data_IF_177310705795
#
_entry.id   IF_177310705795
#
_cell.length_a   1.000
_cell.length_b   1.000
_cell.length_c   1.000
_cell.angle_alpha   90.00
_cell.angle_beta   90.00
_cell.angle_gamma   90.00
#
_symmetry.space_group_name_H-M   'P 1'
#
loop_
_entity.id
_entity.type
_entity.pdbx_description
1 polymer ?
#
# COMPACT_ATOMS: atom_id res chain seq x y z
N UNK A 1 -39.72 2.16 6.86
CA UNK A 1 -38.86 3.05 5.48
C UNK A 1 -37.26 2.36 5.90
N UNK A 2 -36.92 1.72 4.44
CA UNK A 2 -36.15 0.97 4.59
C UNK A 2 -34.88 1.91 3.92
N UNK A 3 -33.49 2.40 5.13
CA UNK A 3 -32.67 2.65 4.39
C UNK A 3 -32.46 2.66 2.67
N UNK A 4 -32.17 4.27 2.73
CA UNK A 4 -31.70 4.85 0.90
C UNK A 4 -30.39 4.25 1.29
N UNK A 5 -30.26 3.45 0.06
CA UNK A 5 -29.03 2.94 -0.39
C UNK A 5 -27.98 3.94 -0.95
N UNK A 6 -27.52 4.39 0.07
CA UNK A 6 -25.64 4.87 0.10
C UNK A 6 -25.47 4.36 -0.87
N UNK A 7 -24.56 5.07 -1.96
CA UNK A 7 -24.04 4.43 -3.08
C UNK A 7 -22.33 3.58 -2.35
N UNK A 8 -22.58 2.29 -2.88
CA UNK A 8 -21.55 1.43 -2.25
C UNK A 8 -20.46 2.34 -2.70
N UNK A 9 -19.22 2.85 -1.62
CA UNK A 9 -18.13 3.38 -2.54
C UNK A 9 -17.49 3.15 -3.12
N UNK A 10 -17.15 3.06 -4.19
CA UNK A 10 -16.51 2.60 -5.45
C UNK A 10 -14.90 2.35 -5.25
N UNK A 11 -14.07 2.95 -4.38
CA UNK A 11 -12.76 2.34 -4.09
C UNK A 11 -12.98 1.14 -3.21
N UNK A 12 -13.71 0.72 -2.52
CA UNK A 12 -13.78 -0.55 -1.83
C UNK A 12 -14.11 -1.75 -2.51
N UNK A 13 -15.03 -1.54 -3.64
CA UNK A 13 -14.97 -2.63 -4.64
C UNK A 13 -14.07 -2.91 -5.95
N UNK A 14 -12.46 -2.28 -5.58
CA UNK A 14 -11.28 -2.43 -6.18
C UNK A 14 -10.94 -3.59 -6.01
N UNK A 15 -10.57 -4.54 -7.12
CA UNK A 15 -9.84 -5.75 -7.28
C UNK A 15 -8.74 -6.19 -7.68
N UNK A 16 -8.45 -7.45 -7.99
CA UNK A 16 -6.92 -7.74 -8.56
C UNK A 16 -6.99 -7.00 -9.86
N UNK A 17 -8.15 -6.77 -10.70
CA UNK A 17 -7.90 -6.68 -12.31
C UNK A 17 -7.78 -5.07 -12.38
N UNK A 18 -7.97 -4.52 -11.18
CA UNK A 18 -7.90 -2.59 -10.86
C UNK A 18 -6.40 -2.48 -10.62
N UNK A 19 -6.50 -3.62 -9.53
CA UNK A 19 -4.63 -3.64 -9.18
C UNK A 19 -3.70 -4.03 -10.56
N UNK A 20 -4.12 -4.99 -11.08
CA UNK A 20 -2.98 -5.87 -12.33
C UNK A 20 -3.24 -4.60 -13.18
N UNK A 21 -3.96 -3.31 -13.88
CA UNK A 21 -3.98 -2.66 -14.35
C UNK A 21 -2.79 -1.24 -14.51
N UNK A 22 -2.51 -1.23 -13.04
CA UNK A 22 -2.25 -0.30 -12.67
C UNK A 22 -0.53 -0.47 -12.69
N UNK A 23 -0.03 -1.73 -12.11
CA UNK A 23 1.29 -2.32 -12.24
C UNK A 23 1.94 -2.76 -13.96
N UNK A 24 1.15 -2.78 -14.85
CA UNK A 24 1.35 -3.27 -16.28
C UNK A 24 0.03 -3.91 -17.17
N UNK A 25 0.71 -3.84 -18.42
CA UNK A 25 0.12 -5.24 -19.33
C UNK A 25 -0.03 -6.10 -18.89
N UNK A 26 0.11 -7.40 -18.64
CA UNK A 26 0.09 -8.79 -18.24
C UNK A 26 0.16 -9.63 -16.73
N UNK A 27 -0.65 -8.99 -16.19
CA UNK A 27 -1.03 -9.33 -14.76
C UNK A 27 0.30 -10.12 -13.77
N UNK A 28 1.18 -8.69 -14.02
CA UNK A 28 2.79 -8.45 -13.31
C UNK A 28 2.32 -9.60 -11.78
N UNK A 29 1.51 -9.11 -10.84
CA UNK A 29 1.24 -9.37 -9.73
C UNK A 29 1.32 -11.25 -9.71
N UNK A 30 -0.19 -11.76 -10.45
CA UNK A 30 -0.58 -12.90 -10.48
C UNK A 30 0.79 -13.81 -11.21
N UNK A 31 1.07 -12.74 -12.28
CA UNK A 31 2.72 -13.71 -13.28
C UNK A 31 3.28 -14.03 -11.75
N UNK A 32 4.27 -13.05 -11.28
CA UNK A 32 5.06 -13.33 -10.11
C UNK A 32 4.44 -14.29 -8.98
N UNK A 33 3.16 -14.32 -8.73
CA UNK A 33 2.88 -15.42 -7.94
C UNK A 33 3.04 -16.49 -8.34
N UNK A 34 2.29 -16.91 -9.60
CA UNK A 34 2.34 -18.38 -10.55
C UNK A 34 4.11 -18.66 -10.32
N UNK A 35 4.88 -17.53 -10.68
CA UNK A 35 6.23 -18.04 -10.83
C UNK A 35 6.82 -18.43 -9.37
N UNK A 36 6.66 -18.04 -8.27
CA UNK A 36 7.13 -18.43 -7.40
C UNK A 36 6.77 -19.67 -6.44
N UNK A 37 5.54 -20.18 -6.71
CA UNK A 37 4.63 -21.33 -6.41
C UNK A 37 5.32 -22.37 -7.68
N UNK A 38 5.82 -22.28 -8.31
CA UNK A 38 7.33 -23.50 -8.94
C UNK A 38 8.07 -23.52 -8.43
N UNK A 39 8.67 -23.01 -7.75
CA UNK A 39 9.85 -22.40 -6.50
C UNK A 39 10.09 -22.69 -5.05
N UNK A 40 8.67 -22.24 -4.80
CA UNK A 40 8.42 -22.26 -3.35
C UNK A 40 7.61 -23.11 -2.57
N UNK A 41 7.78 -23.72 -1.47
CA UNK A 41 6.82 -24.64 -0.81
C UNK A 41 5.01 -23.67 -0.27
N UNK A 42 5.59 -22.65 -0.03
CA UNK A 42 4.45 -21.19 0.44
C UNK A 42 4.74 -20.26 -0.49
N UNK A 43 3.95 -19.47 -0.71
CA UNK A 43 3.88 -18.29 -1.31
C UNK A 43 3.37 -17.05 -0.40
N UNK A 44 3.54 -16.19 0.53
CA UNK A 44 3.19 -14.95 1.28
C UNK A 44 2.47 -13.80 0.58
N UNK A 45 1.22 -13.29 0.14
CA UNK A 45 0.94 -12.40 -0.41
C UNK A 45 0.22 -11.09 1.19
N UNK A 46 0.96 -9.92 1.04
CA UNK A 46 0.95 -8.98 2.07
C UNK A 46 0.05 -8.23 1.29
N UNK A 47 -1.17 -7.57 1.56
CA UNK A 47 -1.98 -6.46 1.13
C UNK A 47 -2.21 -5.58 1.96
N UNK A 48 -1.35 -4.33 1.62
CA UNK A 48 -2.02 -3.45 2.68
C UNK A 48 -2.68 -2.48 2.46
N UNK A 49 -4.02 -1.87 3.23
CA UNK A 49 -5.06 -1.39 3.09
C UNK A 49 -6.18 -1.97 1.83
N UNK A 50 -6.52 -3.32 2.96
CA UNK A 50 -7.15 -4.42 1.93
C UNK A 50 -8.45 -3.91 1.90
N UNK A 51 -9.22 -2.60 2.69
CA UNK A 51 -10.70 -2.81 2.84
C UNK A 51 -11.34 -3.57 3.08
N UNK A 52 -12.46 -3.58 2.25
CA UNK A 52 -13.34 -4.79 2.21
C UNK A 52 -13.19 -6.41 2.22
N UNK A 53 -11.86 -6.34 1.38
CA UNK A 53 -10.95 -7.72 0.69
C UNK A 53 -11.18 -7.95 -0.47
N UNK A 54 -11.65 -7.48 -1.21
CA UNK A 54 -11.94 -7.92 -2.79
C UNK A 54 -10.98 -8.19 -3.26
N UNK A 55 -9.83 -7.64 -3.40
CA UNK A 55 -8.58 -7.79 -3.79
C UNK A 55 -7.98 -8.67 -3.22
N UNK A 56 -7.84 -9.41 -2.16
CA UNK A 56 -7.60 -10.60 -1.28
C UNK A 56 -8.40 -11.82 -1.91
N UNK A 57 -9.57 -11.69 -2.10
CA UNK A 57 -10.46 -12.44 -2.47
C UNK A 57 -10.47 -12.65 -4.23
N UNK A 58 -10.22 -11.88 -4.81
CA UNK A 58 -9.81 -12.04 -6.70
C UNK A 58 -8.70 -13.06 -6.66
N UNK A 59 -7.59 -12.56 -5.59
CA UNK A 59 -6.54 -13.21 -5.79
C UNK A 59 -6.84 -15.15 -5.05
N UNK A 60 -7.26 -15.31 -3.89
CA UNK A 60 -8.00 -16.48 -3.76
C UNK A 60 -8.87 -17.18 -5.03
N UNK A 61 -9.64 -17.02 -5.41
CA UNK A 61 -9.97 -17.25 -6.29
C UNK A 61 -9.15 -17.68 -7.42
N UNK A 62 -8.15 -17.03 -7.92
CA UNK A 62 -7.60 -17.32 -9.05
C UNK A 62 -6.65 -18.37 -8.36
N UNK A 63 -5.79 -18.40 -7.01
CA UNK A 63 -5.23 -19.51 -6.03
C UNK A 63 -5.84 -19.47 -4.94
N UNK A 64 -6.73 -21.06 -5.31
CA UNK A 64 -7.16 -22.06 -4.32
C UNK A 64 -6.13 -22.65 -3.60
N UNK A 65 -5.30 -23.04 -4.09
CA UNK A 65 -4.00 -23.63 -3.79
C UNK A 65 -3.70 -22.79 -2.44
N UNK A 66 -3.69 -24.02 -1.03
CA UNK A 66 -3.41 -23.54 0.45
C UNK A 66 -2.00 -23.50 0.45
N UNK A 67 -0.99 -23.25 -0.19
CA UNK A 67 0.31 -22.80 -0.51
C UNK A 67 0.40 -20.89 -0.62
N UNK A 68 -0.91 -20.97 -1.00
CA UNK A 68 -0.57 -19.27 -1.19
C UNK A 68 -1.56 -18.90 0.02
N UNK A 69 -0.65 -18.35 0.54
CA UNK A 69 -1.02 -17.14 1.96
C UNK A 69 -1.29 -15.98 1.74
N UNK A 70 -2.62 -15.59 2.11
CA UNK A 70 -2.91 -14.12 2.30
C UNK A 70 -3.33 -12.99 3.42
N UNK A 71 -2.51 -12.41 3.17
CA UNK A 71 -2.26 -11.12 4.99
C UNK A 71 -3.26 -9.95 4.04
N UNK A 72 -3.71 -9.22 5.07
CA UNK A 72 -4.64 -8.15 4.84
C UNK A 72 -3.77 -7.40 5.81
N UNK A 73 -3.64 -5.59 5.63
CA UNK A 73 -3.27 -4.51 7.05
C UNK A 73 -4.16 -3.46 6.96
N UNK A 74 -4.75 -3.68 7.58
CA UNK A 74 -5.21 -2.24 7.63
C UNK A 74 -5.35 -1.21 9.57
N UNK A 75 -5.62 -0.31 9.16
CA UNK A 75 -5.23 0.80 10.21
C UNK A 75 -6.24 0.77 11.26
N UNK A 76 -7.54 0.50 10.78
CA UNK A 76 -8.94 0.11 11.49
C UNK A 76 -10.24 -0.95 11.17
N UNK A 77 -10.55 -1.28 11.69
CA UNK A 77 -11.69 -2.49 11.39
C UNK A 77 -13.16 -1.34 10.10
N UNK A 78 -13.34 -1.79 9.17
CA UNK A 78 -13.54 -0.85 8.50
C UNK A 78 -14.64 -2.12 7.34
N UNK A 79 -15.98 -2.00 7.04
CA UNK A 79 -16.76 -2.51 6.20
C UNK A 79 -17.19 -3.69 6.45
N UNK A 80 -17.56 -4.23 7.98
CA UNK A 80 -17.32 -5.47 8.83
C UNK A 80 -16.44 -6.35 8.64
N UNK A 81 -15.28 -5.98 8.31
CA UNK A 81 -13.85 -6.77 8.57
C UNK A 81 -13.76 -6.72 9.68
N UNK A 82 -13.28 -7.82 10.56
CA UNK A 82 -13.26 -8.07 11.73
C UNK A 82 -12.07 -9.21 12.27
N UNK A 83 -12.55 -10.11 11.35
CA UNK A 83 -11.69 -11.31 11.07
C UNK A 83 -11.67 -12.46 10.09
N UNK A 84 -11.53 -13.47 10.31
CA UNK A 84 -11.07 -14.32 8.94
C UNK A 84 -12.40 -14.72 8.17
N UNK A 85 -13.50 -15.02 8.98
CA UNK A 85 -14.72 -15.52 8.16
C UNK A 85 -15.79 -14.05 7.69
N UNK A 86 -15.45 -13.08 7.85
CA UNK A 86 -16.07 -11.90 7.13
C UNK A 86 -15.39 -11.89 6.06
N UNK A 87 -14.53 -12.37 5.40
CA UNK A 87 -14.15 -12.95 3.72
C UNK A 87 -15.17 -13.53 3.25
N UNK A 88 -15.32 -14.15 3.32
CA UNK A 88 -16.81 -15.20 2.92
C UNK A 88 -18.27 -14.53 2.71
N UNK A 89 -18.31 -13.56 3.99
CA UNK A 89 -19.38 -13.03 3.97
C UNK A 89 -19.06 -12.05 3.23
N UNK A 90 -18.32 -11.10 3.01
CA UNK A 90 -18.03 -10.20 1.74
C UNK A 90 -18.24 -10.81 0.33
N UNK A 91 -17.49 -11.70 0.07
CA UNK A 91 -17.67 -12.67 -1.22
C UNK A 91 -18.58 -12.28 -2.12
N UNK A 92 -19.71 -12.62 -1.43
CA UNK A 92 -21.34 -12.75 -1.86
C UNK A 92 -21.39 -11.22 -1.66
N UNK A 93 -21.18 -10.14 -1.14
CA UNK A 93 -21.16 -9.01 -1.71
C UNK A 93 -20.64 -8.48 -2.96
N UNK A 94 -20.20 -9.24 -3.12
CA UNK A 94 -18.89 -8.88 -4.43
C UNK A 94 -18.99 -9.93 -5.69
N UNK A 95 -20.17 -10.33 -5.71
CA UNK A 95 -20.34 -11.62 -6.89
C UNK A 95 -19.28 -12.80 -6.78
N UNK A 96 -18.70 -13.05 -5.65
CA UNK A 96 -17.63 -14.32 -5.97
C UNK A 96 -18.20 -14.90 -5.50
N UNK A 97 -17.84 -16.39 -5.71
CA UNK A 97 -17.68 -17.73 -5.28
C UNK A 97 -16.45 -17.92 -4.87
N UNK A 98 -16.10 -17.95 -3.55
CA UNK A 98 -14.64 -18.42 -2.96
C UNK A 98 -14.58 -20.35 -2.63
N UNK A 99 -13.78 -21.03 -3.71
CA UNK A 99 -13.65 -22.13 -3.57
C UNK A 99 -13.56 -22.72 -2.38
N UNK A 100 -14.04 -24.18 -1.97
CA UNK A 100 -14.74 -25.04 -0.66
C UNK A 100 -13.87 -26.22 -0.89
N UNK A 101 -13.01 -27.13 0.00
CA UNK A 101 -12.49 -26.08 1.43
C UNK A 101 -11.14 -25.06 0.58
N UNK A 102 -10.77 -23.90 1.02
CA UNK A 102 -10.14 -22.88 1.16
C UNK A 102 -9.31 -22.06 2.67
N UNK A 103 -8.37 -21.65 2.57
CA UNK A 103 -8.04 -20.65 3.38
C UNK A 103 -7.81 -19.03 3.16
N UNK A 104 -9.07 -18.52 4.19
CA UNK A 104 -9.63 -17.79 3.79
C UNK A 104 -8.38 -16.38 4.21
N UNK A 105 -8.09 -15.04 3.54
CA UNK A 105 -7.15 -14.69 4.35
C UNK A 105 -7.01 -13.99 5.45
N UNK A 106 -5.99 -13.95 6.25
CA UNK A 106 -5.77 -13.16 7.55
C UNK A 106 -5.54 -11.70 7.59
N UNK A 107 -6.59 -11.30 8.50
CA UNK A 107 -6.75 -9.53 8.49
C UNK A 107 -5.84 -9.04 9.54
N UNK A 108 -5.30 -7.99 9.72
CA UNK A 108 -4.63 -7.45 10.37
C UNK A 108 -5.16 -6.16 11.10
N UNK A 109 -5.34 -5.36 11.98
CA UNK A 109 -5.74 -4.14 12.78
C UNK A 109 -5.19 -3.35 13.18
N UNK A 110 -4.67 -2.27 12.57
CA UNK A 110 -3.02 -1.42 13.43
C UNK A 110 -2.37 -0.32 12.72
N UNK A 111 -2.06 0.84 12.28
CA UNK A 111 -1.31 1.73 11.78
C UNK A 111 0.11 0.90 11.33
N UNK A 112 0.36 0.90 10.30
CA UNK A 112 1.61 0.27 10.03
C UNK A 112 2.77 1.53 9.50
N UNK A 113 2.27 2.33 10.00
CA UNK A 113 3.44 3.51 10.18
C UNK A 113 3.90 3.47 11.29
N UNK A 114 3.53 2.24 11.97
CA UNK A 114 4.14 1.80 13.44
C UNK A 114 4.93 0.96 13.33
N UNK A 115 5.02 -0.03 12.14
CA UNK A 115 5.69 -0.75 11.82
C UNK A 115 5.04 -2.02 11.62
N UNK A 116 5.04 -2.76 10.54
CA UNK A 116 4.84 -4.42 9.88
C UNK A 116 4.89 -5.42 11.48
N UNK A 117 4.05 -5.66 12.26
CA UNK A 117 3.95 -6.85 13.26
C UNK A 117 4.65 -8.32 12.05
N UNK A 118 5.21 -8.30 11.57
CA UNK A 118 6.01 -9.74 10.48
C UNK A 118 7.13 -9.85 11.40
N UNK A 119 7.98 -10.79 10.84
CA UNK A 119 9.28 -10.68 10.88
C UNK A 119 10.19 -10.85 9.98
N UNK A 120 11.33 -10.34 9.76
CA UNK A 120 12.31 -10.35 8.69
C UNK A 120 12.01 -11.35 7.62
N UNK A 121 12.09 -11.16 6.70
CA UNK A 121 11.86 -11.96 5.29
C UNK A 121 10.45 -12.93 5.23
N UNK A 122 9.29 -12.51 5.38
CA UNK A 122 8.48 -13.23 5.84
C UNK A 122 7.47 -12.89 4.35
N UNK A 123 7.38 -12.48 3.59
CA UNK A 123 6.41 -12.29 2.58
C UNK A 123 7.39 -12.34 1.20
N UNK A 124 6.84 -13.19 0.20
CA UNK A 124 7.17 -12.95 -1.17
C UNK A 124 6.80 -12.02 -2.02
N UNK A 125 5.50 -11.38 -1.20
CA UNK A 125 4.54 -10.10 -2.53
C UNK A 125 4.14 -9.46 -1.40
N UNK A 126 4.47 -8.15 -1.51
CA UNK A 126 3.35 -7.00 -0.74
C UNK A 126 2.69 -6.51 -1.93
N UNK A 127 1.32 -6.00 -1.72
CA UNK A 127 0.64 -5.24 -2.38
C UNK A 127 -0.08 -3.83 -2.23
N UNK A 128 -0.33 -3.11 -2.72
CA UNK A 128 -0.79 -1.52 -2.23
C UNK A 128 -1.58 -0.92 -3.32
N UNK A 129 -3.07 -0.69 -3.51
CA UNK A 129 -3.42 0.20 -4.11
C UNK A 129 -3.43 1.71 -4.12
N UNK A 130 -4.10 2.12 -2.85
CA UNK A 130 -4.39 3.57 -2.39
C UNK A 130 -4.54 3.81 -0.91
N UNK A 131 -3.61 3.00 -0.28
CA UNK A 131 -3.73 2.81 1.30
C UNK A 131 -2.15 3.70 1.78
N UNK A 132 -1.21 3.43 1.39
CA UNK A 132 0.01 4.35 1.05
C UNK A 132 -0.21 5.69 1.72
N UNK A 133 -0.57 6.60 0.62
CA UNK A 133 -1.39 7.88 1.35
C UNK A 133 -1.58 8.15 2.93
N UNK A 134 -2.15 7.17 3.40
CA UNK A 134 -3.25 6.81 4.71
C UNK A 134 -2.49 6.95 5.78
N UNK A 135 -0.99 6.51 5.66
CA UNK A 135 0.27 5.94 6.35
C UNK A 135 0.90 7.22 6.72
N UNK A 136 0.82 7.55 8.27
CA UNK A 136 1.66 8.55 9.21
C UNK A 136 3.02 8.87 8.50
N UNK A 137 3.63 7.32 9.28
CA UNK A 137 5.26 7.30 8.61
C UNK A 137 5.55 6.43 7.68
N UNK A 138 5.77 6.98 6.53
CA UNK A 138 5.90 7.08 5.49
C UNK A 138 6.85 6.22 4.76
N UNK A 139 8.27 7.00 5.49
CA UNK A 139 9.71 6.41 5.08
C UNK A 139 9.81 5.32 5.80
N UNK A 140 9.08 5.26 7.41
CA UNK A 140 9.41 3.70 8.09
C UNK A 140 8.58 2.33 7.27
N UNK A 141 7.56 3.08 6.71
CA UNK A 141 6.58 1.47 6.32
C UNK A 141 7.34 1.15 4.59
N UNK A 142 8.15 2.06 4.10
CA UNK A 142 9.36 1.80 3.01
C UNK A 142 10.26 1.08 3.63
N UNK A 143 10.81 1.13 4.65
CA UNK A 143 11.92 0.47 5.23
C UNK A 143 11.36 -0.89 5.94
N UNK A 144 10.09 -1.15 6.45
CA UNK A 144 9.42 -2.11 6.71
C UNK A 144 9.28 -3.07 5.57
N UNK A 145 8.95 -2.85 4.08
CA UNK A 145 8.67 -3.52 3.72
C UNK A 145 9.76 -3.91 2.76
N UNK A 146 11.34 -3.55 2.61
CA UNK A 146 12.30 -3.90 2.58
C UNK A 146 12.32 -5.46 3.40
N UNK A 147 12.46 -4.78 4.96
CA UNK A 147 12.41 -5.84 5.76
C UNK A 147 11.71 -6.90 5.71
N UNK A 148 10.75 -7.42 6.24
CA UNK A 148 9.60 -8.42 5.58
C UNK A 148 9.68 -8.77 4.27
N UNK A 149 9.74 -8.21 3.22
CA UNK A 149 10.00 -8.96 2.08
C UNK A 149 11.31 -10.11 2.33
N UNK A 150 10.82 -11.24 1.94
CA UNK A 150 11.83 -11.81 1.46
C UNK A 150 13.08 -11.62 0.25
N UNK A 151 14.47 -12.04 0.39
CA UNK A 151 14.90 -12.58 -0.75
C UNK A 151 14.05 -12.30 -1.98
N UNK A 152 14.27 -11.65 -3.06
CA UNK A 152 13.86 -12.14 -4.44
C UNK A 152 12.34 -11.32 -4.44
N UNK A 153 11.84 -11.19 -3.38
CA UNK A 153 10.03 -11.12 -3.12
C UNK A 153 9.99 -9.48 -3.53
N UNK A 154 8.77 -9.40 -4.01
CA UNK A 154 8.65 -8.19 -4.58
C UNK A 154 7.55 -7.24 -4.07
N UNK A 155 7.85 -6.02 -4.26
CA UNK A 155 6.13 -4.90 -3.81
C UNK A 155 5.77 -3.84 -5.45
N UNK A 156 4.52 -3.99 -5.30
CA UNK A 156 3.23 -3.22 -6.05
C UNK A 156 2.65 -2.42 -5.54
N UNK A 157 3.37 -1.33 -4.96
CA UNK A 157 2.62 -0.43 -3.94
C UNK A 157 2.66 1.20 -4.98
N UNK A 158 1.13 1.25 -5.11
CA UNK A 158 1.06 2.73 -5.62
C UNK A 158 1.00 3.59 -4.27
N UNK A 159 1.85 4.75 -4.99
CA UNK A 159 2.30 5.98 -4.17
C UNK A 159 2.05 7.60 -4.46
N UNK A 160 1.13 8.33 -3.97
CA UNK A 160 1.53 9.49 -4.02
C UNK A 160 2.91 10.21 -4.59
N UNK A 161 3.14 10.49 -5.32
CA UNK A 161 4.29 11.71 -5.65
C UNK A 161 3.78 13.36 -6.27
N UNK A 162 5.60 13.64 -5.83
CA UNK A 162 5.63 15.44 -5.70
C UNK A 162 5.16 16.09 -7.09
N UNK A 163 4.52 16.90 -7.20
CA UNK A 163 5.01 17.49 -8.46
C UNK A 163 5.94 18.77 -8.56
N UNK A 164 6.98 19.34 -9.41
CA UNK A 164 7.68 20.21 -8.93
C UNK A 164 7.39 21.22 -8.39
N UNK A 165 6.30 22.10 -8.61
CA UNK A 165 6.06 23.74 -8.76
C UNK A 165 5.06 24.00 -7.83
N UNK A 166 5.03 22.95 -6.45
CA UNK A 166 4.36 23.46 -5.52
C UNK A 166 4.46 24.34 -4.65
N UNK A 167 3.79 25.16 -4.15
CA UNK A 167 4.48 26.42 -3.60
C UNK A 167 4.15 26.09 -2.01
N UNK A 168 5.33 26.33 -0.98
CA UNK A 168 5.10 25.85 0.77
C UNK A 168 3.91 26.45 1.36
N UNK A 169 3.34 25.51 1.99
CA UNK A 169 2.73 25.75 3.51
C UNK A 169 1.10 26.64 3.34
N UNK A 170 1.27 27.40 2.12
CA UNK A 170 0.06 28.70 1.90
C UNK A 170 -0.91 28.06 1.14
N UNK A 171 -1.01 26.84 0.46
CA UNK A 171 -2.07 26.70 -0.68
C UNK A 171 -2.27 25.64 -0.77
N UNK A 172 -2.75 24.84 0.43
CA UNK A 172 -3.32 23.62 0.77
C UNK A 172 -4.54 23.29 -0.10
N UNK A 173 -4.87 22.66 -0.99
CA UNK A 173 -5.36 22.64 -1.53
C UNK A 173 -5.20 20.70 -2.50
N UNK A 174 -6.30 20.42 -3.91
CA UNK A 174 -6.68 19.02 -3.95
C UNK A 174 -5.16 18.30 -4.61
N UNK A 175 -4.17 18.86 -4.99
CA UNK A 175 -2.67 18.69 -5.38
C UNK A 175 -1.78 18.56 -3.68
N UNK A 176 -2.13 18.78 -2.47
CA UNK A 176 -1.68 18.88 -1.52
C UNK A 176 -0.64 17.60 -1.42
N UNK A 177 0.71 17.84 -1.59
CA UNK A 177 1.64 16.65 -1.54
C UNK A 177 1.51 16.04 0.06
N UNK A 178 1.82 14.91 0.08
CA UNK A 178 1.73 13.66 0.84
C UNK A 178 3.06 12.93 1.50
N UNK A 179 3.84 13.22 0.81
CA UNK A 179 5.17 12.89 1.26
C UNK A 179 5.98 13.98 0.82
N UNK A 180 6.47 14.79 2.25
CA UNK A 180 7.34 15.79 2.21
C UNK A 180 8.59 15.98 2.93
N UNK A 181 9.88 16.15 1.81
CA UNK A 181 11.27 15.65 2.46
C UNK A 181 11.50 17.34 2.49
N UNK A 182 12.52 17.55 3.85
CA UNK A 182 13.29 18.70 3.95
C UNK A 182 14.66 18.38 3.88
N UNK A 183 15.56 19.00 3.20
CA UNK A 183 16.86 18.52 3.51
C UNK A 183 17.72 20.37 3.96
N UNK A 184 17.91 20.57 4.93
CA UNK A 184 18.45 22.04 4.97
C UNK A 184 17.59 22.98 4.62
N UNK A 185 16.47 22.95 4.73
CA UNK A 185 15.20 23.69 4.18
C UNK A 185 14.52 23.76 2.96
N UNK A 186 15.73 23.01 2.11
CA UNK A 186 15.27 22.16 0.58
C UNK A 186 14.34 21.19 0.50
N UNK A 187 12.70 21.87 0.29
CA UNK A 187 12.49 20.45 -0.57
C UNK A 187 12.80 19.08 -1.57
N UNK A 188 13.03 18.31 -1.33
CA UNK A 188 13.70 16.93 -1.71
C UNK A 188 12.82 15.80 -2.37
N UNK A 189 13.25 15.38 -3.65
CA UNK A 189 12.52 14.11 -3.72
C UNK A 189 12.69 13.35 -3.29
N UNK A 190 11.42 12.22 -3.09
CA UNK A 190 11.56 10.89 -2.49
C UNK A 190 12.77 10.10 -3.49
N UNK A 191 12.35 10.07 -4.89
CA UNK A 191 13.71 9.31 -5.94
C UNK A 191 14.95 10.04 -5.60
N UNK A 192 15.07 11.45 -5.20
CA UNK A 192 16.98 11.74 -4.82
C UNK A 192 17.32 10.52 -3.63
N UNK A 193 16.52 10.16 -2.71
CA UNK A 193 16.68 9.36 -1.69
C UNK A 193 17.33 7.93 -1.96
N UNK A 194 15.87 7.56 -2.64
CA UNK A 194 16.09 6.25 -3.17
C UNK A 194 17.26 5.63 -4.33
N UNK A 195 17.74 6.71 -5.04
CA UNK A 195 18.98 7.03 -5.87
C UNK A 195 20.24 6.58 -5.47
N UNK A 196 20.27 6.96 -3.97
CA UNK A 196 21.51 6.57 -3.31
C UNK A 196 21.57 5.20 -2.47
N UNK A 197 20.40 4.55 -2.39
CA UNK A 197 20.32 3.18 -2.40
C UNK A 197 20.60 2.40 -3.57
N UNK A 198 20.06 2.51 -4.85
CA UNK A 198 20.69 2.41 -6.28
C UNK A 198 21.83 2.24 -6.68
N UNK A 199 22.58 3.22 -6.68
CA UNK A 199 24.01 3.45 -6.61
C UNK A 199 24.61 2.19 -6.07
N UNK A 200 24.24 1.93 -4.36
CA UNK A 200 24.69 0.56 -3.56
C UNK A 200 23.93 -0.60 -3.90
N UNK A 201 23.63 -0.81 -5.30
CA UNK A 201 23.14 -1.95 -5.78
C UNK A 201 21.92 -2.59 -5.05
N UNK A 202 20.82 -1.66 -4.13
CA UNK A 202 19.42 -1.83 -3.88
C UNK A 202 18.97 -1.86 -4.72
N UNK A 203 17.71 -2.72 -5.09
CA UNK A 203 16.52 -2.61 -6.47
C UNK A 203 15.25 -2.35 -5.79
N UNK A 204 15.41 -0.35 -5.42
CA UNK A 204 14.07 0.51 -5.31
C UNK A 204 13.69 1.33 -6.36
N UNK A 205 12.87 1.29 -6.76
CA UNK A 205 12.55 2.23 -7.63
C UNK A 205 11.53 3.03 -8.01
N UNK A 206 11.42 4.15 -8.22
CA UNK A 206 10.04 4.69 -8.28
C UNK A 206 9.32 4.57 -9.91
N UNK A 207 8.52 4.33 -10.36
CA UNK A 207 8.06 3.95 -11.79
C UNK A 207 6.35 4.74 -12.24
N UNK A 208 6.85 5.87 -12.96
CA UNK A 208 5.14 6.30 -13.60
C UNK A 208 4.74 5.56 -14.33
N UNK A 209 3.27 5.14 -14.39
CA UNK A 209 2.55 4.46 -15.05
C UNK A 209 2.05 5.47 -16.12
N UNK A 210 1.20 4.72 -17.09
CA UNK A 210 0.31 5.54 -18.37
C UNK A 210 -0.45 6.50 -18.07
N UNK A 211 -0.93 6.64 -16.57
CA UNK A 211 -1.68 7.17 -16.29
C UNK A 211 -1.25 8.47 -15.15
N UNK A 212 0.42 8.38 -15.05
CA UNK A 212 1.22 9.87 -13.95
C UNK A 212 1.01 8.97 -12.84
N UNK A 213 0.53 8.12 -12.56
CA UNK A 213 0.90 7.43 -11.11
C UNK A 213 1.89 6.91 -10.49
N UNK A 214 2.33 7.31 -9.95
CA UNK A 214 3.78 6.69 -9.12
C UNK A 214 3.39 5.82 -8.61
N UNK A 215 4.51 4.56 -9.05
CA UNK A 215 4.35 3.11 -8.26
C UNK A 215 6.09 2.92 -7.81
N UNK A 216 5.70 2.79 -6.23
CA UNK A 216 6.94 1.81 -5.49
C UNK A 216 7.46 0.71 -5.99
N UNK A 217 8.39 0.05 -6.81
CA UNK A 217 8.68 -1.13 -7.04
C UNK A 217 9.94 -1.63 -6.29
N UNK A 218 10.01 -2.54 -5.66
CA UNK A 218 11.10 -2.96 -4.55
C UNK A 218 11.04 -4.56 -4.95
N UNK A 219 11.97 -4.61 -6.04
CA UNK A 219 12.95 -6.24 -5.75
C UNK A 219 13.64 -6.24 -4.65
N UNK A 220 13.87 -7.58 -3.54
CA UNK A 220 14.91 -7.70 -2.31
C UNK A 220 15.58 -8.38 -3.15
N UNK A 221 17.57 -7.75 -3.56
CA UNK A 221 17.69 -8.34 -3.53
C UNK A 221 19.07 -8.35 -2.74
N UNK A 222 18.96 -7.58 -1.65
CA UNK A 222 20.10 -7.80 -0.34
C UNK A 222 19.23 -7.65 0.95
N UNK A 223 19.79 -8.62 1.87
CA UNK A 223 19.18 -9.02 3.01
C UNK A 223 19.85 -8.01 3.83
N UNK A 224 20.52 -6.75 3.68
CA UNK A 224 21.15 -6.15 4.79
C UNK A 224 19.59 -5.12 4.63
N UNK A 225 19.23 -4.34 6.03
CA UNK A 225 18.28 -3.72 6.16
C UNK A 225 18.56 -2.45 5.53
N UNK A 226 17.38 -1.83 5.16
CA UNK A 226 17.48 0.16 4.38
C UNK A 226 17.21 0.73 6.30
N UNK A 227 17.79 2.35 5.85
CA UNK A 227 17.66 3.29 6.82
C UNK A 227 17.42 4.60 5.10
N UNK A 228 16.69 4.58 5.42
CA UNK A 228 16.12 6.16 4.82
C UNK A 228 16.64 7.74 5.26
N UNK A 229 17.30 7.57 6.54
CA UNK A 229 17.65 8.48 7.22
C UNK A 229 16.58 9.96 7.25
N UNK A 230 15.57 9.18 7.55
CA UNK A 230 14.76 10.24 7.31
C UNK A 230 13.82 10.35 8.53
N UNK A 231 13.96 11.56 9.55
CA UNK A 231 13.08 11.47 10.18
C UNK A 231 12.05 12.68 10.30
N UNK A 232 10.59 11.89 10.95
CA UNK A 232 9.23 12.09 11.36
C UNK A 232 9.28 12.89 11.55
N UNK A 233 8.37 14.25 11.51
CA UNK A 233 7.74 15.52 11.75
C UNK A 233 6.80 15.49 11.85
N UNK A 234 6.24 15.07 13.84
CA UNK A 234 5.00 15.23 13.88
C UNK A 234 3.85 16.39 13.98
N UNK A 235 5.10 17.37 14.38
CA UNK A 235 4.15 18.79 14.22
C UNK A 235 3.88 19.32 13.31
N UNK A 236 4.47 19.10 12.51
CA UNK A 236 4.07 19.25 10.22
C UNK A 236 3.29 18.97 9.73
N UNK A 237 3.12 17.34 10.31
CA UNK A 237 2.25 16.58 9.75
C UNK A 237 0.56 16.14 10.07
N UNK A 238 -0.16 16.21 9.39
CA UNK A 238 -1.62 15.46 9.72
C UNK A 238 -2.45 15.60 8.65
N UNK A 239 -3.10 14.76 9.15
CA UNK A 239 -4.63 14.03 8.07
C UNK A 239 -5.52 14.94 7.28
N UNK A 240 -5.48 15.11 6.32
CA UNK A 240 -6.37 16.10 5.16
C UNK A 240 -7.44 15.66 5.41
N UNK A 241 -8.17 14.76 5.79
CA UNK A 241 -9.37 13.92 5.53
C UNK A 241 -10.02 15.02 7.09
N UNK A 242 -9.32 15.25 7.93
CA UNK A 242 -9.77 15.98 9.10
C UNK A 242 -9.29 17.21 9.30
N UNK A 243 -8.48 18.02 8.29
CA UNK A 243 -8.32 19.10 8.10
C UNK A 243 -9.65 19.91 7.55
N UNK A 244 -9.95 18.80 6.19
CA UNK A 244 -11.01 19.14 5.33
C UNK A 244 -12.20 19.61 6.32
N UNK A 245 -12.83 18.76 6.94
CA UNK A 245 -13.78 18.24 7.74
C UNK A 245 -13.83 19.69 8.52
N UNK A 246 -12.58 20.05 9.14
CA UNK A 246 -13.04 21.42 9.72
C UNK A 246 -12.65 22.86 9.45
N UNK A 247 -12.34 23.03 7.77
CA UNK A 247 -11.94 23.79 7.44
C UNK A 247 -13.28 24.39 6.46
N UNK A 248 -14.03 22.78 6.56
CA UNK A 248 -15.52 23.18 5.38
C UNK A 248 -15.01 23.61 3.94
N UNK A 249 -13.61 23.14 3.51
CA UNK A 249 -13.02 23.18 2.12
C UNK A 249 -13.54 22.43 1.22
N UNK A 250 -14.22 22.70 -0.17
CA UNK A 250 -14.29 21.91 -1.11
C UNK A 250 -13.61 21.54 -1.81
N UNK A 251 -13.13 19.96 -2.12
CA UNK A 251 -12.19 18.91 -2.71
C UNK A 251 -12.11 17.73 -2.28
N UNK A 252 -11.19 16.78 -2.83
CA UNK A 252 -10.55 15.89 -2.55
C UNK A 252 -9.88 16.02 -1.73
N UNK A 253 -9.41 15.41 -0.33
CA UNK A 253 -8.84 15.76 0.92
C UNK A 253 -8.79 14.38 1.81
N UNK A 254 -7.70 13.66 1.49
CA UNK A 254 -7.31 12.60 2.33
C UNK A 254 -5.94 11.80 1.77
N UNK A 255 -6.05 10.61 3.31
CA UNK A 255 -4.71 10.84 3.96
C UNK A 255 -4.20 11.62 4.21
N UNK A 256 -2.57 11.17 4.53
CA UNK A 256 -1.96 12.10 6.16
C UNK A 256 -1.13 12.65 4.88
N UNK A 257 -0.86 13.82 5.42
CA UNK A 257 0.39 15.12 4.41
C UNK A 257 1.55 14.31 5.65
N UNK A 258 2.54 13.96 5.29
CA UNK A 258 3.17 13.56 6.11
C UNK A 258 5.16 14.49 5.75
N UNK A 259 5.51 14.78 6.79
CA UNK A 259 6.71 15.76 6.57
C UNK A 259 7.46 15.34 7.12
N UNK A 260 8.93 15.01 6.75
CA UNK A 260 10.24 14.42 7.33
C UNK A 260 11.24 15.41 6.40
N UNK A 261 12.31 15.55 7.74
CA UNK A 261 13.81 15.88 7.45
C UNK A 261 14.64 15.10 7.29
N UNK A 262 15.46 15.34 6.40
CA UNK A 262 16.97 14.37 6.40
C UNK A 262 17.33 14.96 7.83
N UNK A 263 18.18 13.52 8.31
CA UNK A 263 19.49 13.19 9.26
C UNK A 263 20.60 13.90 8.99
#
# INVERSE_FOLDING_TARGET
MRNTNKPKLWYRIRGLDTMEKRFGKSRPIESFIKERLKSQKVVRVLELGFGEGKCLLDLRTIFPDKRVELYGVNDIKKGNMHQRKDFAANAGKFGLSVPKPTLLPKPFFYDAGNGLKFKSNYFDVIISQVAFPYVGDKAKLIEEFWRVLKPQGRTFVHIDDYKKDYPDFLQINKETPRFVIYDSNKLIKLSSILNKFRKKQYDIRLKKNKHGQTLLLIKKNKTKSINLGLIYVGDHSFDLTKFNKEKNISGVWWGNRSVFKTK
#
